data_IF_364645907749
#
_entry.id   IF_364645907749
#
_cell.length_a   1.000
_cell.length_b   1.000
_cell.length_c   1.000
_cell.angle_alpha   90.00
_cell.angle_beta   90.00
_cell.angle_gamma   90.00
#
_symmetry.space_group_name_H-M   'P 1'
#
loop_
_entity.id
_entity.type
_entity.pdbx_description
1 polymer ?
#
# COMPACT_ATOMS: atom_id res chain seq x y z
N UNK A 1 1.02 7.83 -21.10
CA UNK A 1 0.96 7.89 -22.80
C UNK A 1 -0.37 8.17 -23.10
N UNK A 2 -1.12 8.16 -24.32
CA UNK A 2 -2.24 8.65 -24.88
C UNK A 2 -2.31 6.60 -25.66
N UNK A 3 -2.95 5.97 -25.02
CA UNK A 3 -3.50 4.69 -25.86
C UNK A 3 -3.54 4.92 -27.39
N UNK A 4 -2.34 3.55 -27.71
CA UNK A 4 -1.84 3.65 -29.06
C UNK A 4 -3.60 3.38 -29.83
N UNK A 5 -3.33 4.43 -30.86
CA UNK A 5 -5.25 3.91 -31.99
C UNK A 5 -4.85 2.93 -32.78
N UNK A 6 -5.74 2.73 -33.24
CA UNK A 6 -5.99 1.08 -34.19
C UNK A 6 -6.03 2.21 -35.49
N UNK A 7 -5.81 1.51 -36.58
CA UNK A 7 -6.15 1.98 -38.27
C UNK A 7 -7.47 2.86 -38.27
N UNK A 8 -8.66 3.16 -37.39
CA UNK A 8 -9.81 3.88 -37.10
C UNK A 8 -10.10 4.42 -36.30
N UNK A 9 -8.83 4.76 -35.50
CA UNK A 9 -8.48 5.69 -34.21
C UNK A 9 -9.11 5.19 -33.18
N UNK A 10 -9.48 3.93 -32.82
CA UNK A 10 -10.00 4.03 -31.60
C UNK A 10 -8.90 3.35 -31.03
N UNK A 11 -9.09 3.21 -29.21
CA UNK A 11 -8.02 2.93 -28.39
C UNK A 11 -7.55 1.39 -28.66
N UNK A 12 -6.48 1.26 -29.11
CA UNK A 12 -6.59 -0.35 -29.19
C UNK A 12 -6.63 -1.23 -27.98
N UNK A 13 -7.09 -2.55 -27.55
CA UNK A 13 -7.57 -2.79 -26.95
C UNK A 13 -5.94 -3.42 -26.18
N UNK A 14 -5.93 -3.72 -24.97
CA UNK A 14 -4.73 -3.95 -23.83
C UNK A 14 -4.74 -5.81 -24.19
N UNK A 15 -5.83 -6.34 -24.17
CA UNK A 15 -6.13 -8.00 -24.07
C UNK A 15 -6.93 -8.26 -24.59
N UNK A 16 -7.23 -9.56 -25.20
CA UNK A 16 -8.54 -10.25 -25.31
C UNK A 16 -9.77 -11.49 -24.05
N UNK A 17 -8.31 -11.00 -22.97
CA UNK A 17 -9.20 -11.55 -21.57
C UNK A 17 -10.31 -10.29 -20.80
N UNK A 18 -11.31 -10.79 -20.95
CA UNK A 18 -12.75 -9.90 -19.97
C UNK A 18 -12.08 -9.45 -19.18
N UNK A 19 -12.11 -7.93 -18.95
CA UNK A 19 -11.37 -6.72 -17.84
C UNK A 19 -12.49 -6.76 -16.73
N UNK A 20 -13.04 -6.30 -15.99
CA UNK A 20 -13.53 -6.36 -14.54
C UNK A 20 -13.12 -4.96 -14.18
N UNK A 21 -13.58 -3.85 -14.24
CA UNK A 21 -13.19 -3.01 -13.58
C UNK A 21 -13.54 -2.53 -12.00
N UNK A 22 -13.31 -2.14 -11.46
CA UNK A 22 -13.11 -1.45 -10.15
C UNK A 22 -12.82 -0.08 -9.84
N UNK A 23 -13.32 0.51 -9.00
CA UNK A 23 -13.27 1.54 -8.27
C UNK A 23 -12.40 1.56 -7.23
N UNK A 24 -11.20 2.98 -6.96
CA UNK A 24 -10.69 2.67 -6.18
C UNK A 24 -10.74 4.33 -5.32
N UNK A 25 -10.85 4.47 -4.48
CA UNK A 25 -10.39 5.87 -3.33
C UNK A 25 -8.88 6.00 -2.78
N UNK A 26 -8.82 6.99 -3.40
CA UNK A 26 -7.11 7.70 -2.74
C UNK A 26 -7.10 8.65 -2.43
N UNK A 27 -6.06 9.47 -1.46
CA UNK A 27 -6.12 10.98 -1.52
C UNK A 27 -5.16 11.42 -2.66
N UNK A 28 -5.60 12.87 -3.04
CA UNK A 28 -5.26 13.54 -3.75
C UNK A 28 -3.70 13.31 -4.44
N UNK A 29 -2.73 13.01 -3.20
CA UNK A 29 -1.09 13.27 -3.11
C UNK A 29 -0.66 12.04 -3.57
N UNK A 30 -1.56 10.75 -3.28
CA UNK A 30 -1.10 9.77 -3.75
C UNK A 30 -1.38 9.28 -5.09
N UNK A 31 -2.72 9.77 -5.39
CA UNK A 31 -2.93 10.00 -6.70
C UNK A 31 -2.00 10.61 -8.04
N UNK A 32 -1.39 11.86 -7.41
CA UNK A 32 -0.55 12.60 -8.18
C UNK A 32 0.43 11.83 -7.95
N UNK A 33 0.81 11.45 -7.24
CA UNK A 33 2.61 10.49 -6.52
C UNK A 33 2.33 9.54 -8.08
N UNK A 34 1.23 8.43 -7.92
CA UNK A 34 1.24 7.35 -8.89
C UNK A 34 1.10 8.16 -10.46
N UNK A 35 0.51 9.13 -10.48
CA UNK A 35 0.43 10.00 -11.59
C UNK A 35 2.32 9.73 -11.96
N UNK A 36 2.77 10.60 -11.61
CA UNK A 36 4.44 10.79 -11.50
C UNK A 36 5.13 9.38 -12.10
N UNK A 37 4.91 8.81 -11.22
CA UNK A 37 5.89 7.21 -11.54
C UNK A 37 5.34 6.54 -12.61
N UNK A 38 3.73 6.72 -13.17
CA UNK A 38 3.19 5.99 -14.20
C UNK A 38 4.00 6.93 -15.55
N UNK A 39 3.82 8.20 -15.61
CA UNK A 39 4.18 8.95 -16.66
C UNK A 39 5.86 8.87 -16.91
N UNK A 40 6.82 8.88 -15.60
CA UNK A 40 8.25 8.15 -15.74
C UNK A 40 8.40 6.95 -16.45
N UNK A 41 7.35 5.98 -15.82
CA UNK A 41 7.45 4.35 -16.44
C UNK A 41 7.28 4.33 -17.98
N UNK A 42 6.18 5.31 -18.64
CA UNK A 42 5.53 5.50 -19.82
C UNK A 42 3.88 4.17 -19.38
N UNK A 43 3.48 4.53 -18.43
CA UNK A 43 2.45 3.30 -17.61
C UNK A 43 1.59 3.79 -17.34
N UNK A 44 0.21 2.84 -17.25
CA UNK A 44 -0.99 3.80 -16.47
C UNK A 44 -0.93 3.60 -15.03
N UNK A 45 -1.70 4.42 -14.60
CA UNK A 45 -1.43 4.36 -12.66
C UNK A 45 -2.65 2.72 -12.87
N UNK A 46 -2.94 2.16 -13.54
CA UNK A 46 -4.11 0.85 -13.35
C UNK A 46 -2.81 -0.43 -13.46
N UNK A 47 -1.73 0.02 -14.87
CA UNK A 47 -0.65 -0.90 -15.04
C UNK A 47 0.08 -0.92 -13.45
N UNK A 48 0.87 0.32 -13.17
CA UNK A 48 1.31 0.33 -11.67
C UNK A 48 0.53 -0.72 -10.53
N UNK A 49 -0.59 -0.51 -10.35
CA UNK A 49 -1.32 -1.43 -9.66
C UNK A 49 -1.34 -2.77 -10.13
N UNK A 50 -1.63 -3.35 -11.12
CA UNK A 50 -1.16 -4.82 -11.52
C UNK A 50 0.20 -5.15 -11.30
N UNK A 51 1.23 -4.78 -11.61
CA UNK A 51 2.43 -4.64 -11.09
C UNK A 51 3.01 -4.95 -10.39
N UNK A 52 2.58 -4.15 -9.14
CA UNK A 52 2.77 -3.91 -8.02
C UNK A 52 2.46 -5.49 -7.33
N UNK A 53 1.17 -5.82 -7.78
CA UNK A 53 0.02 -7.23 -7.37
C UNK A 53 0.96 -8.18 -7.95
N UNK A 54 1.41 -8.11 -9.24
CA UNK A 54 1.61 -9.35 -9.83
C UNK A 54 3.10 -9.96 -9.45
N UNK A 55 3.92 -8.65 -9.49
CA UNK A 55 5.33 -8.83 -8.85
C UNK A 55 5.54 -9.20 -7.71
N UNK A 56 4.30 -9.68 -7.00
CA UNK A 56 4.25 -10.40 -5.47
C UNK A 56 5.07 -9.02 -5.01
N UNK A 57 4.86 -7.61 -5.24
CA UNK A 57 5.67 -6.64 -4.10
C UNK A 57 4.68 -6.50 -3.04
N UNK A 58 4.79 -7.33 -1.87
CA UNK A 58 4.37 -7.08 -0.54
C UNK A 58 4.51 -6.06 -0.55
N UNK A 59 3.31 -5.82 -0.17
CA UNK A 59 2.72 -4.23 0.67
C UNK A 59 3.56 -4.62 1.53
N UNK A 60 5.08 -3.80 1.97
CA UNK A 60 6.50 -4.36 3.01
C UNK A 60 5.81 -4.83 4.10
N UNK A 61 6.12 -6.17 3.82
CA UNK A 61 5.82 -6.97 5.26
C UNK A 61 6.60 -6.21 6.50
N UNK A 62 6.04 -5.49 7.27
CA UNK A 62 6.81 -4.81 8.28
C UNK A 62 7.64 -6.54 8.89
N UNK A 63 9.02 -5.87 8.97
CA UNK A 63 9.66 -7.09 9.65
C UNK A 63 9.36 -6.77 10.93
N UNK A 64 9.49 -7.79 11.96
CA UNK A 64 9.03 -7.81 13.42
C UNK A 64 10.08 -7.18 13.58
N UNK A 65 11.16 -6.33 13.73
CA UNK A 65 11.77 -5.37 13.74
C UNK A 65 11.50 -3.52 13.47
N UNK A 66 10.83 -3.72 12.44
CA UNK A 66 10.10 -2.65 12.48
C UNK A 66 8.69 -2.53 13.10
N UNK A 67 7.95 -3.63 13.00
CA UNK A 67 6.87 -3.49 14.14
C UNK A 67 6.91 -3.61 15.82
N UNK A 68 8.49 -3.73 15.95
CA UNK A 68 8.99 -3.43 17.53
C UNK A 68 9.16 -2.35 17.53
N UNK A 69 9.87 -1.13 16.00
CA UNK A 69 9.71 -0.01 16.64
C UNK A 69 8.66 1.09 17.04
N UNK A 70 7.62 0.43 16.13
CA UNK A 70 6.11 1.03 15.76
C UNK A 70 5.70 0.74 17.29
N UNK A 71 6.00 -0.49 17.94
CA UNK A 71 5.30 -0.94 19.25
C UNK A 71 5.77 0.71 20.45
N UNK A 72 6.90 0.71 20.20
CA UNK A 72 8.19 1.44 21.32
C UNK A 72 7.79 2.95 21.14
N UNK A 73 7.72 3.46 19.79
CA UNK A 73 7.04 4.83 19.12
C UNK A 73 5.64 4.88 20.35
N UNK A 74 4.33 4.05 20.04
CA UNK A 74 3.07 3.96 20.31
C UNK A 74 3.25 4.06 22.28
N UNK A 75 4.42 3.44 22.98
CA UNK A 75 4.50 3.45 24.20
C UNK A 75 5.17 4.59 24.41
N UNK A 76 5.56 5.46 23.78
CA UNK A 76 6.55 6.73 24.02
C UNK A 76 5.46 7.97 23.42
N UNK A 77 4.12 7.87 22.78
CA UNK A 77 3.13 8.76 22.36
C UNK A 77 2.49 9.32 24.09
N UNK A 78 2.28 10.16 24.60
CA UNK A 78 1.83 10.20 25.45
C UNK A 78 0.07 11.02 25.99
N UNK A 79 -0.24 11.16 24.16
CA UNK A 79 -1.35 11.24 23.54
C UNK A 79 -2.09 10.34 23.58
N UNK A 80 -1.67 8.81 23.21
CA UNK A 80 -2.11 7.33 23.45
C UNK A 80 -1.67 7.00 24.93
N UNK A 81 -0.56 7.33 25.26
CA UNK A 81 -0.26 6.18 26.96
C UNK A 81 -0.60 7.44 27.76
N UNK A 82 -1.16 7.90 28.39
CA UNK A 82 -1.24 9.22 29.04
C UNK A 82 -0.83 9.09 30.72
N UNK A 83 -0.55 7.79 30.87
CA UNK A 83 -0.03 6.98 32.49
C UNK A 83 0.63 5.80 32.06
N UNK A 84 1.49 5.05 33.35
CA UNK A 84 2.14 3.97 33.68
C UNK A 84 1.37 2.86 33.15
N UNK A 85 -0.04 2.95 33.75
CA UNK A 85 -1.71 1.88 34.25
C UNK A 85 -1.48 1.55 32.31
N UNK A 86 -1.75 2.65 31.50
CA UNK A 86 -2.14 2.59 30.32
C UNK A 86 -0.93 1.76 29.46
N UNK A 87 0.39 2.10 29.75
CA UNK A 87 1.53 1.80 28.96
C UNK A 87 1.43 0.56 29.76
N UNK A 88 1.21 0.10 30.40
CA UNK A 88 1.61 -1.81 31.09
C UNK A 88 0.43 -2.51 30.21
N UNK A 89 -0.72 -2.09 29.95
CA UNK A 89 -1.77 -2.64 29.24
C UNK A 89 -1.49 -3.27 27.97
N UNK A 90 -1.34 -1.37 27.44
CA UNK A 90 -0.97 -1.42 25.94
C UNK A 90 0.57 -2.23 25.58
N UNK A 91 1.00 -2.41 26.62
CA UNK A 91 2.08 -3.23 26.33
C UNK A 91 2.26 -5.14 26.29
N UNK A 92 1.64 -5.21 26.82
CA UNK A 92 0.63 -6.63 27.13
C UNK A 92 0.04 -7.26 25.80
N UNK A 93 -0.53 -6.03 25.09
CA UNK A 93 -1.67 -6.42 24.32
C UNK A 93 -0.34 -6.42 23.40
N UNK A 94 0.55 -5.56 22.67
CA UNK A 94 1.57 -5.15 21.68
C UNK A 94 2.45 -6.53 21.76
N UNK A 95 3.19 -6.74 22.51
CA UNK A 95 3.62 -8.06 23.25
C UNK A 95 3.15 -9.23 22.59
N UNK A 96 1.66 -9.41 23.12
CA UNK A 96 0.53 -10.86 22.63
C UNK A 96 0.23 -10.61 21.11
N UNK A 97 0.59 -9.58 20.53
CA UNK A 97 -0.06 -9.68 19.21
C UNK A 97 1.42 -10.50 18.48
N UNK A 98 3.07 -9.37 18.72
CA UNK A 98 3.85 -9.90 18.60
C UNK A 98 4.02 -11.80 18.80
N UNK A 99 3.52 -11.93 19.36
CA UNK A 99 3.90 -13.41 19.38
C UNK A 99 3.01 -14.32 18.57
N UNK A 100 1.73 -13.70 18.02
CA UNK A 100 1.14 -14.53 17.42
C UNK A 100 1.69 -14.21 16.15
N UNK A 101 2.50 -13.18 15.54
CA UNK A 101 3.08 -13.05 14.11
C UNK A 101 3.44 -14.49 13.80
N UNK A 102 3.66 -14.88 12.23
CA UNK A 102 4.71 -15.73 11.97
C UNK A 102 5.76 -15.63 12.09
N UNK A 103 6.75 -16.75 12.23
CA UNK A 103 8.34 -15.92 11.96
C UNK A 103 8.53 -15.35 10.80
#
# INVERSE_FOLDING_TARGET
MMRKRDKHGQFTQKSNEPREVRSLRLTDSTWNKMGEIAEAREVTRADIIEIMFERNILVKGFSKEEIQSFAKEILDDDKVTRNEKDKIIIKRGLETLLNMLPD
#
